data_IF_420080929601
#
_entry.id   IF_420080929601
#
_cell.length_a   1.000
_cell.length_b   1.000
_cell.length_c   1.000
_cell.angle_alpha   90.00
_cell.angle_beta   90.00
_cell.angle_gamma   90.00
#
_symmetry.space_group_name_H-M   'P 1'
#
loop_
_entity.id
_entity.type
_entity.pdbx_description
1 polymer ?
#
# COMPACT_ATOMS: atom_id res chain seq x y z
N UNK A 1 1.04 12.67 5.84
CA UNK A 1 0.34 13.03 7.17
C UNK A 1 0.73 11.05 7.08
N UNK A 2 0.38 11.20 8.91
CA UNK A 2 0.76 9.64 9.47
C UNK A 2 -1.04 10.05 10.14
N UNK A 3 -1.07 8.19 9.54
CA UNK A 3 -2.34 8.13 9.63
C UNK A 3 -2.36 6.87 10.90
N UNK A 4 -3.17 6.60 12.05
CA UNK A 4 -3.27 5.84 13.34
C UNK A 4 -4.29 4.96 13.15
N UNK A 5 -4.45 3.76 12.94
CA UNK A 5 -5.69 2.87 13.15
C UNK A 5 -7.30 3.66 14.46
N UNK A 6 -8.11 3.44 13.93
CA UNK A 6 -9.02 3.76 14.76
C UNK A 6 -9.27 2.48 15.77
N UNK A 7 -9.60 2.71 17.19
CA UNK A 7 -9.68 2.03 18.33
C UNK A 7 -11.36 1.44 18.14
N UNK A 8 -11.07 0.13 18.38
CA UNK A 8 -12.83 -0.54 18.16
C UNK A 8 -13.16 -0.58 19.08
N UNK A 9 -13.37 0.12 20.18
CA UNK A 9 -14.75 1.07 20.57
C UNK A 9 -15.00 2.42 20.08
N UNK A 10 -14.49 3.07 19.46
CA UNK A 10 -14.58 3.95 18.70
C UNK A 10 -16.51 3.77 17.88
N UNK A 11 -17.48 4.78 18.74
CA UNK A 11 -19.11 4.68 18.14
C UNK A 11 -18.98 4.44 16.87
N UNK A 12 -18.21 5.27 15.87
CA UNK A 12 -18.41 5.10 14.09
C UNK A 12 -17.29 3.91 13.72
N UNK A 13 -16.88 3.13 14.51
CA UNK A 13 -15.98 1.91 13.65
C UNK A 13 -16.65 1.34 12.64
N UNK A 14 -17.68 0.88 12.85
CA UNK A 14 -18.63 -0.22 12.00
C UNK A 14 -19.42 0.47 11.04
N UNK A 15 -19.71 2.03 11.38
CA UNK A 15 -20.24 2.36 9.81
C UNK A 15 -18.82 3.03 9.06
N UNK A 16 -18.00 3.40 9.45
CA UNK A 16 -16.65 3.73 8.87
C UNK A 16 -16.15 2.13 8.00
N UNK A 17 -16.11 0.94 8.49
CA UNK A 17 -16.08 -0.12 7.92
C UNK A 17 -16.43 -0.35 6.94
N UNK A 18 -17.63 -0.23 7.12
CA UNK A 18 -18.76 0.34 5.41
C UNK A 18 -18.58 0.43 4.41
N UNK A 19 -18.23 2.13 4.88
CA UNK A 19 -17.77 3.53 3.61
C UNK A 19 -16.29 2.53 3.45
N UNK A 20 -15.48 2.05 3.70
CA UNK A 20 -14.12 1.49 3.02
C UNK A 20 -14.38 0.54 2.31
N UNK A 21 -15.55 -0.55 2.57
CA UNK A 21 -15.70 -1.66 1.59
C UNK A 21 -16.20 -1.17 0.44
N UNK A 22 -17.16 -0.15 0.51
CA UNK A 22 -17.96 0.44 -0.69
C UNK A 22 -16.67 1.35 -1.11
N UNK A 23 -15.80 1.95 -0.72
CA UNK A 23 -14.49 2.64 -1.46
C UNK A 23 -13.65 1.67 -2.08
N UNK A 24 -13.45 0.58 -1.15
CA UNK A 24 -13.21 -1.07 -2.42
C UNK A 24 -13.63 -1.40 -3.35
N UNK A 25 -14.62 -1.35 -3.05
CA UNK A 25 -15.91 -1.91 -4.39
C UNK A 25 -15.97 -1.01 -5.26
N UNK A 26 -15.81 0.25 -5.22
CA UNK A 26 -15.55 1.24 -6.13
C UNK A 26 -14.65 1.33 -6.73
N UNK A 27 -13.22 1.07 -6.25
CA UNK A 27 -12.00 1.12 -6.84
C UNK A 27 -11.89 -0.31 -7.45
N UNK A 28 -12.25 -1.40 -7.55
CA UNK A 28 -12.47 -2.59 -8.11
C UNK A 28 -13.60 -2.86 -8.91
N UNK A 29 -14.21 -1.94 -9.33
CA UNK A 29 -14.99 -1.46 -10.40
C UNK A 29 -14.57 -1.76 -12.04
N UNK A 30 -15.03 -2.22 -13.24
CA UNK A 30 -15.04 -2.02 -14.37
C UNK A 30 -14.88 -0.21 -14.78
N UNK A 31 -16.25 0.47 -14.42
CA UNK A 31 -16.09 1.55 -14.20
C UNK A 31 -15.19 2.75 -13.90
N UNK A 32 -14.24 1.81 -12.58
CA UNK A 32 -13.10 3.01 -12.59
C UNK A 32 -11.96 2.59 -13.10
N UNK A 33 -11.56 1.77 -13.74
CA UNK A 33 -10.69 1.06 -14.47
C UNK A 33 -9.84 1.87 -16.07
N UNK A 34 -10.96 2.95 -16.34
CA UNK A 34 -11.38 3.31 -17.59
C UNK A 34 -10.90 5.10 -17.00
N UNK A 35 -10.88 5.18 -15.93
CA UNK A 35 -11.50 6.85 -15.92
C UNK A 35 -9.60 7.42 -15.06
N UNK A 36 -9.40 8.30 -15.44
CA UNK A 36 -8.89 9.17 -15.12
C UNK A 36 -9.40 10.34 -14.47
N UNK A 37 -9.45 9.80 -12.99
CA UNK A 37 -10.01 10.70 -11.96
C UNK A 37 -9.20 11.59 -11.00
N UNK A 38 -9.11 12.94 -10.80
CA UNK A 38 -8.67 12.80 -9.85
C UNK A 38 -9.31 13.03 -8.45
N UNK A 39 -8.58 12.83 -7.21
CA UNK A 39 -8.43 12.37 -6.01
C UNK A 39 -9.74 13.75 -5.43
N UNK A 40 -9.95 14.69 -5.94
CA UNK A 40 -11.55 15.66 -5.39
C UNK A 40 -12.91 14.94 -6.16
N UNK A 41 -12.34 14.73 -7.36
CA UNK A 41 -13.34 14.30 -8.34
C UNK A 41 -14.13 12.40 -7.98
N UNK A 42 -12.93 11.77 -7.09
CA UNK A 42 -13.27 10.51 -6.86
C UNK A 42 -13.97 10.64 -5.40
N UNK A 43 -13.51 11.37 -4.46
CA UNK A 43 -14.70 11.86 -3.59
C UNK A 43 -16.09 12.55 -3.96
N UNK A 44 -16.29 13.07 -4.72
CA UNK A 44 -17.52 13.66 -5.29
C UNK A 44 -17.93 12.17 -5.78
N UNK A 45 -17.34 11.65 -6.58
CA UNK A 45 -18.68 10.87 -7.43
C UNK A 45 -19.14 9.83 -6.12
N UNK A 46 -18.09 9.55 -5.23
CA UNK A 46 -18.49 8.57 -3.83
C UNK A 46 -19.44 9.55 -2.66
N UNK A 47 -19.78 10.32 -2.71
CA UNK A 47 -20.39 11.59 -2.24
C UNK A 47 -19.79 11.71 -0.70
N UNK A 48 -18.25 11.38 -0.54
CA UNK A 48 -17.29 11.93 0.64
C UNK A 48 -16.66 13.00 0.41
N UNK A 49 -17.10 13.09 1.68
CA UNK A 49 -15.52 14.31 1.93
C UNK A 49 -14.38 13.80 2.55
N UNK A 50 -13.50 14.61 2.39
CA UNK A 50 -12.04 14.19 3.04
C UNK A 50 -11.80 13.29 4.48
N UNK A 51 -12.53 14.38 5.39
CA UNK A 51 -12.35 13.75 6.62
C UNK A 51 -13.09 12.13 7.08
N UNK A 52 -14.50 11.77 6.45
CA UNK A 52 -14.82 10.63 6.28
C UNK A 52 -14.39 9.64 5.46
N UNK A 53 -13.39 9.97 4.29
CA UNK A 53 -12.34 9.20 3.57
C UNK A 53 -11.34 8.80 4.58
N UNK A 54 -11.05 9.84 4.93
CA UNK A 54 -9.60 9.20 5.80
C UNK A 54 -10.23 8.60 6.58
N UNK A 55 -10.88 8.39 7.23
CA UNK A 55 -11.89 8.05 8.51
C UNK A 55 -11.65 6.35 8.45
N UNK A 56 -12.48 6.36 7.69
CA UNK A 56 -12.95 5.37 6.49
C UNK A 56 -11.71 4.57 6.30
N UNK A 57 -10.60 5.20 5.77
CA UNK A 57 -9.20 4.65 5.86
C UNK A 57 -8.85 4.25 7.10
N UNK A 58 -9.07 4.81 8.15
CA UNK A 58 -8.20 4.42 9.81
C UNK A 58 -9.27 3.48 10.38
N UNK A 59 -9.80 3.06 9.96
CA UNK A 59 -10.88 1.96 10.42
C UNK A 59 -9.92 0.36 9.20
N UNK A 60 -9.66 0.36 8.34
CA UNK A 60 -8.96 -0.86 7.69
C UNK A 60 -7.09 -0.79 8.61
N UNK A 61 -6.63 0.32 9.29
CA UNK A 61 -5.76 0.02 9.54
C UNK A 61 -5.49 -0.99 10.73
N UNK A 62 -4.34 -1.63 10.88
CA UNK A 62 -3.25 -2.28 11.81
C UNK A 62 -2.18 -1.53 12.84
N UNK A 63 -1.92 -1.18 11.90
CA UNK A 63 -0.54 0.31 12.58
C UNK A 63 -0.36 1.24 11.66
N UNK A 64 0.03 1.95 12.36
CA UNK A 64 0.42 3.71 11.98
C UNK A 64 0.79 3.45 10.34
N UNK A 65 0.32 3.87 9.19
CA UNK A 65 0.75 4.60 7.87
C UNK A 65 0.46 5.58 7.91
N UNK A 66 1.73 5.82 6.44
CA UNK A 66 1.60 7.08 5.95
C UNK A 66 0.87 7.12 4.69
N UNK A 67 0.06 8.09 4.75
CA UNK A 67 -1.29 8.82 4.02
C UNK A 67 -0.58 9.51 2.64
N UNK A 68 -0.34 9.11 1.81
CA UNK A 68 0.01 9.65 0.69
C UNK A 68 -1.17 10.05 -0.57
N UNK A 69 -1.24 11.39 -0.70
CA UNK A 69 -2.45 12.06 -1.66
C UNK A 69 -1.90 12.00 -2.86
N UNK A 70 -2.46 10.52 -3.69
CA UNK A 70 -2.06 10.09 -4.75
C UNK A 70 -3.78 10.06 -5.66
N UNK A 71 -3.80 10.07 -7.02
CA UNK A 71 -4.54 9.76 -7.93
C UNK A 71 -4.87 8.67 -7.63
N UNK A 72 -6.44 8.44 -7.70
CA UNK A 72 -6.90 6.71 -7.08
C UNK A 72 -5.76 5.54 -8.16
N UNK A 73 -5.82 5.71 -9.17
CA UNK A 73 -5.01 5.19 -10.49
C UNK A 73 -4.30 4.93 -10.39
N UNK A 74 -3.18 5.59 -9.34
CA UNK A 74 -1.97 5.68 -8.59
C UNK A 74 -1.44 4.37 -7.39
N UNK A 75 -2.54 4.01 -6.80
CA UNK A 75 -2.74 3.83 -5.62
C UNK A 75 -1.45 2.30 -5.48
N UNK A 76 -1.92 1.75 -6.80
CA UNK A 76 -0.87 -0.10 -7.28
C UNK A 76 0.26 0.53 -6.97
N UNK A 77 0.68 1.61 -7.63
CA UNK A 77 2.18 1.85 -7.88
C UNK A 77 2.79 2.04 -6.84
N UNK A 78 4.06 1.41 -6.83
CA UNK A 78 5.04 2.13 -5.34
C UNK A 78 5.47 3.55 -5.31
N UNK A 79 6.51 3.71 -4.88
CA UNK A 79 6.28 5.43 -4.54
C UNK A 79 8.02 5.01 -5.24
N UNK A 80 8.14 5.75 -5.78
CA UNK A 80 9.25 5.78 -6.75
C UNK A 80 10.17 7.28 -6.77
N UNK A 81 11.29 7.99 -6.88
CA UNK A 81 12.23 9.05 -6.98
C UNK A 81 12.15 8.68 -8.82
N UNK A 82 12.02 9.67 -9.56
CA UNK A 82 11.90 9.48 -10.82
C UNK A 82 13.39 9.95 -11.27
N UNK A 83 14.82 10.70 -10.25
CA UNK A 83 15.63 10.35 -10.93
C UNK A 83 16.44 8.90 -10.74
N UNK A 84 16.35 8.99 -9.83
CA UNK A 84 16.97 7.13 -9.05
C UNK A 84 16.68 6.28 -10.02
N UNK A 85 14.89 6.12 -10.53
CA UNK A 85 14.55 5.17 -11.31
C UNK A 85 15.39 5.49 -12.63
N UNK A 86 15.65 6.71 -13.39
CA UNK A 86 16.16 6.95 -14.45
C UNK A 86 17.80 6.66 -14.29
N UNK A 87 18.22 6.88 -13.24
CA UNK A 87 20.09 6.34 -13.44
C UNK A 87 19.57 5.22 -12.68
N UNK A 88 18.91 4.16 -12.05
CA UNK A 88 19.17 2.86 -11.67
C UNK A 88 19.06 2.22 -13.17
N UNK A 89 17.15 2.13 -13.32
CA UNK A 89 16.36 1.53 -15.16
C UNK A 89 16.17 -0.09 -14.13
N UNK A 90 15.66 -0.22 -12.57
CA UNK A 90 15.38 -1.45 -11.93
C UNK A 90 14.12 -0.86 -11.01
N UNK A 91 13.42 -1.94 -10.92
CA UNK A 91 12.07 -1.63 -10.06
C UNK A 91 13.11 -0.77 -8.22
N UNK A 92 11.91 -0.24 -7.74
CA UNK A 92 12.04 0.92 -7.02
C UNK A 92 10.49 0.67 -5.87
N UNK A 93 11.05 0.68 -4.69
CA UNK A 93 10.01 0.77 -3.59
C UNK A 93 10.77 1.57 -2.93
N UNK A 94 9.48 2.79 -2.39
CA UNK A 94 10.27 3.81 -1.40
C UNK A 94 9.39 4.01 -0.40
N UNK A 95 9.55 2.95 0.75
CA UNK A 95 8.97 3.37 1.92
C UNK A 95 9.32 4.46 3.27
N UNK A 96 8.17 4.88 4.00
CA UNK A 96 8.84 5.11 5.38
C UNK A 96 9.00 4.39 6.42
N UNK A 97 9.72 4.71 6.99
CA UNK A 97 10.52 3.76 8.55
C UNK A 97 9.37 4.28 9.22
N UNK A 98 7.98 4.08 9.49
CA UNK A 98 7.88 4.29 11.26
C UNK A 98 8.12 3.28 12.09
N UNK A 99 8.57 1.93 11.61
CA UNK A 99 9.29 0.97 12.78
C UNK A 99 10.41 0.67 12.18
N UNK A 100 11.26 1.07 13.00
CA UNK A 100 12.91 0.67 12.73
C UNK A 100 12.73 -1.03 12.65
N UNK A 101 12.52 -1.45 13.73
CA UNK A 101 12.45 -2.93 14.13
C UNK A 101 11.87 -3.66 12.73
N UNK A 102 10.42 -3.41 12.14
CA UNK A 102 9.88 -4.40 11.27
C UNK A 102 10.73 -3.83 10.10
N UNK A 103 10.94 -2.57 9.96
CA UNK A 103 12.47 -2.25 8.43
C UNK A 103 13.09 -3.43 8.62
N UNK A 104 14.19 -3.66 9.89
CA UNK A 104 15.52 -4.31 9.89
C UNK A 104 14.57 -6.11 9.55
N UNK A 105 14.01 -6.20 10.21
CA UNK A 105 13.55 -7.45 9.83
C UNK A 105 13.00 -8.25 8.41
N UNK A 106 12.19 -6.73 7.82
CA UNK A 106 12.19 -6.51 6.07
C UNK A 106 13.75 -6.72 5.73
N UNK A 107 14.39 -5.98 5.71
CA UNK A 107 15.93 -6.09 5.09
C UNK A 107 16.15 -7.59 5.34
N UNK A 108 16.40 -8.35 6.48
CA UNK A 108 16.91 -9.79 6.99
C UNK A 108 16.02 -10.74 6.21
N UNK A 109 14.63 -10.65 5.81
CA UNK A 109 14.05 -11.44 4.95
C UNK A 109 14.53 -11.34 3.51
N UNK A 110 14.64 -10.03 2.98
CA UNK A 110 15.00 -10.06 1.92
C UNK A 110 16.58 -10.76 1.58
N UNK A 111 17.86 -10.58 2.34
CA UNK A 111 18.52 -11.11 2.28
C UNK A 111 18.76 -12.61 2.33
N UNK A 112 17.90 -12.77 3.40
CA UNK A 112 17.90 -14.47 3.01
C UNK A 112 16.73 -15.21 2.06
N UNK A 113 15.84 -14.51 1.22
CA UNK A 113 14.94 -15.07 0.26
C UNK A 113 16.25 -15.46 -0.59
N UNK A 114 17.14 -14.42 -1.29
CA UNK A 114 18.35 -14.67 -2.12
C UNK A 114 19.55 -15.50 -1.64
N UNK A 115 19.76 -15.49 -0.46
CA UNK A 115 20.52 -16.95 0.33
C UNK A 115 19.89 -18.43 -0.27
N UNK A 116 18.50 -18.45 0.00
CA UNK A 116 17.67 -19.79 -0.27
C UNK A 116 17.56 -20.32 -1.91
N UNK A 117 17.49 -19.13 -2.58
CA UNK A 117 17.53 -18.84 -4.30
C UNK A 117 18.99 -19.74 -4.71
N UNK A 118 19.84 -19.33 -4.28
CA UNK A 118 21.63 -19.42 -4.57
C UNK A 118 21.36 -21.23 -3.94
N UNK A 119 20.82 -21.31 -2.87
CA UNK A 119 21.06 -22.82 -2.37
C UNK A 119 20.44 -23.77 -3.04
N UNK A 120 19.58 -23.63 -3.24
CA UNK A 120 18.43 -24.29 -4.28
C UNK A 120 18.71 -24.64 -5.25
N UNK A 121 19.89 -24.09 -6.09
CA UNK A 121 20.41 -23.73 -7.48
C UNK A 121 21.68 -24.38 -7.23
N UNK A 122 22.50 -24.23 -6.50
CA UNK A 122 23.59 -25.26 -5.80
C UNK A 122 23.03 -26.53 -5.69
N UNK A 123 22.07 -26.76 -4.95
CA UNK A 123 21.59 -28.28 -4.77
C UNK A 123 21.32 -29.17 -6.00
N UNK A 124 20.29 -28.27 -6.73
CA UNK A 124 19.63 -28.70 -8.25
C UNK A 124 21.34 -29.29 -9.47
N UNK A 125 22.21 -27.96 -8.99
CA UNK A 125 22.92 -28.56 -10.18
C UNK A 125 23.97 -29.98 -9.63
N UNK A 126 24.01 -29.95 -8.18
CA UNK A 126 24.92 -31.18 -7.60
C UNK A 126 24.01 -32.29 -7.94
N UNK A 127 22.46 -32.13 -7.93
CA UNK A 127 21.64 -33.66 -8.48
C UNK A 127 21.65 -34.18 -9.78
N UNK A 128 22.14 -32.97 -10.70
CA UNK A 128 21.73 -33.19 -12.40
C UNK A 128 23.60 -33.67 -12.82
N UNK A 129 24.64 -33.62 -12.12
CA UNK A 129 25.84 -33.89 -12.06
C UNK A 129 26.45 -35.04 -11.54
#
# INVERSE_FOLDING_TARGET
>A
MILSPLEEDDDNFASAGIVYLDICAYLNSDTFKDCELDFEEFLSKLNLDFETYIYAFRSSLKQDKVFLKRKPNEVIINAYNVTLLRSWFANMDIQFILDPYACATYIVSYISKGQRGMSNLLRQACEEA
#
